data_IF_353403397776
#
_entry.id   IF_353403397776
#
_cell.length_a   1.000
_cell.length_b   1.000
_cell.length_c   1.000
_cell.angle_alpha   90.00
_cell.angle_beta   90.00
_cell.angle_gamma   90.00
#
_symmetry.space_group_name_H-M   'P 1'
#
loop_
_entity.id
_entity.type
_entity.pdbx_description
1 polymer ?
#
# COMPACT_ATOMS: atom_id res chain seq x y z
N UNK A 1 -20.86 11.56 12.75
CA UNK A 1 -20.34 12.41 11.90
C UNK A 1 -20.30 12.02 10.64
N UNK A 2 -19.09 10.82 10.63
CA UNK A 2 -18.47 10.89 9.25
C UNK A 2 -18.68 9.34 9.03
N UNK A 3 -19.40 8.33 9.72
CA UNK A 3 -19.83 6.74 9.88
C UNK A 3 -18.42 6.12 9.92
N UNK A 4 -17.25 7.17 9.90
CA UNK A 4 -15.53 5.92 10.70
C UNK A 4 -15.96 5.65 12.23
N UNK A 5 -15.28 4.19 12.16
CA UNK A 5 -15.86 3.72 13.20
C UNK A 5 -14.26 4.05 13.97
N UNK A 6 -14.32 4.11 15.35
CA UNK A 6 -13.07 4.13 16.11
C UNK A 6 -11.28 3.69 15.56
N UNK A 7 -12.04 1.97 15.46
CA UNK A 7 -10.91 1.43 15.12
C UNK A 7 -10.10 1.94 13.54
N UNK A 8 -11.08 1.87 12.52
CA UNK A 8 -10.80 2.55 10.93
C UNK A 8 -9.70 4.04 11.15
N UNK A 9 -10.33 4.71 11.72
CA UNK A 9 -9.57 5.86 12.32
C UNK A 9 -8.30 6.19 13.04
N UNK A 10 -8.32 4.98 13.95
CA UNK A 10 -6.70 4.46 15.00
C UNK A 10 -5.99 3.90 13.69
N UNK A 11 -6.70 2.37 12.80
CA UNK A 11 -5.85 2.10 12.15
C UNK A 11 -4.87 3.17 11.41
N UNK A 12 -5.97 4.05 10.69
CA UNK A 12 -5.26 5.10 9.73
C UNK A 12 -4.31 5.73 10.18
N UNK A 13 -4.35 6.37 11.39
CA UNK A 13 -3.12 7.23 12.35
C UNK A 13 -2.30 6.22 12.32
N UNK A 14 -2.35 5.18 12.71
CA UNK A 14 -1.24 4.34 12.89
C UNK A 14 -0.37 3.85 11.62
N UNK A 15 -1.46 3.85 10.27
CA UNK A 15 -0.81 4.04 9.09
C UNK A 15 0.25 5.01 8.70
N UNK A 16 -0.56 6.23 9.30
CA UNK A 16 0.39 7.40 9.14
C UNK A 16 1.97 7.74 10.24
N UNK A 17 1.92 7.41 10.96
CA UNK A 17 2.45 7.10 12.56
C UNK A 17 3.55 6.13 11.16
N UNK A 18 3.56 4.98 10.65
CA UNK A 18 4.46 4.34 10.39
C UNK A 18 5.17 4.85 8.91
N UNK A 19 4.15 5.74 8.01
CA UNK A 19 4.77 6.27 7.15
C UNK A 19 5.53 7.49 7.29
N UNK A 20 5.57 7.91 8.52
CA UNK A 20 6.43 9.13 8.78
C UNK A 20 7.42 8.71 9.07
N UNK A 21 7.68 7.36 9.98
CA UNK A 21 8.77 6.53 10.12
C UNK A 21 9.79 6.44 9.29
N UNK A 22 9.14 4.93 8.59
CA UNK A 22 9.65 5.13 7.32
C UNK A 22 10.55 6.34 6.70
N UNK A 23 10.21 7.41 6.57
CA UNK A 23 10.03 8.92 5.94
C UNK A 23 11.45 9.27 6.28
N UNK A 24 10.86 9.76 7.30
CA UNK A 24 12.02 10.07 8.52
C UNK A 24 13.32 9.32 8.40
N UNK A 25 13.49 8.31 8.44
CA UNK A 25 14.78 7.18 8.88
C UNK A 25 15.37 7.07 7.73
N UNK A 26 14.35 6.98 6.09
CA UNK A 26 15.10 7.07 4.85
C UNK A 26 15.58 7.96 4.22
N UNK A 27 15.19 9.27 4.66
CA UNK A 27 15.47 10.69 4.62
C UNK A 27 16.84 11.19 5.23
N UNK A 28 16.78 10.86 6.31
CA UNK A 28 18.17 10.98 7.98
C UNK A 28 19.61 10.43 7.14
N UNK A 29 19.67 9.38 6.57
CA UNK A 29 20.88 8.50 6.47
C UNK A 29 21.41 8.02 4.82
N UNK A 30 20.79 8.21 3.54
CA UNK A 30 21.41 7.97 2.66
C UNK A 30 20.80 8.54 1.57
N UNK A 31 19.93 9.57 1.40
CA UNK A 31 18.78 10.09 -0.09
C UNK A 31 18.43 8.68 0.03
N UNK A 32 17.42 8.77 -0.91
CA UNK A 32 16.06 7.70 -0.91
C UNK A 32 16.53 6.58 -2.18
N UNK A 33 17.21 5.96 -1.69
CA UNK A 33 17.54 4.50 -2.50
C UNK A 33 16.63 3.46 -1.99
N UNK A 34 15.80 2.86 -3.00
CA UNK A 34 15.47 1.74 -3.40
C UNK A 34 15.86 0.66 -1.97
N UNK A 35 16.78 0.69 -1.75
CA UNK A 35 17.15 -0.43 -1.02
C UNK A 35 17.27 0.18 0.49
N UNK A 36 17.07 1.22 0.59
CA UNK A 36 17.26 1.84 2.44
C UNK A 36 15.79 1.68 2.66
N UNK A 37 14.99 2.11 1.57
CA UNK A 37 13.47 2.40 2.01
C UNK A 37 12.74 0.71 2.64
N UNK A 38 13.64 -0.50 1.21
CA UNK A 38 13.31 -1.54 1.90
C UNK A 38 13.45 -2.29 3.53
N UNK A 39 14.59 -2.04 3.44
CA UNK A 39 15.46 -2.25 4.55
C UNK A 39 15.02 -1.54 5.68
N UNK A 40 14.39 -0.22 6.24
CA UNK A 40 13.56 0.74 6.93
C UNK A 40 12.47 -0.17 7.31
N UNK A 41 11.39 0.06 5.71
CA UNK A 41 10.20 -0.94 6.04
C UNK A 41 10.21 -1.79 6.37
N UNK A 42 11.34 -2.73 6.28
CA UNK A 42 11.46 -4.50 7.01
C UNK A 42 11.69 -4.33 8.56
N UNK A 43 12.42 -3.17 8.73
CA UNK A 43 12.52 -3.08 10.49
C UNK A 43 11.64 -2.69 11.08
N UNK A 44 11.06 -1.61 10.56
CA UNK A 44 9.60 -1.11 11.11
C UNK A 44 8.25 -2.25 11.20
N UNK A 45 8.70 -2.95 9.73
CA UNK A 45 7.24 -3.94 9.94
C UNK A 45 7.59 -5.00 11.47
N UNK A 46 8.48 -4.99 11.18
CA UNK A 46 9.58 -6.46 12.98
C UNK A 46 8.80 -5.56 14.66
N UNK A 47 9.04 -4.22 14.37
CA UNK A 47 8.96 -3.62 15.41
C UNK A 47 7.69 -3.32 15.42
N UNK A 48 6.29 -2.67 14.58
CA UNK A 48 5.04 -2.72 15.03
C UNK A 48 4.41 -4.27 15.39
N UNK A 49 5.14 -5.29 14.36
CA UNK A 49 5.02 -6.19 14.76
C UNK A 49 4.54 -7.00 15.90
N UNK A 50 5.99 -6.88 16.85
CA UNK A 50 6.35 -6.83 18.17
C UNK A 50 5.53 -6.21 19.32
N UNK A 51 5.13 -4.96 19.03
CA UNK A 51 4.27 -4.17 19.35
C UNK A 51 2.78 -5.16 19.54
N UNK A 52 2.29 -5.89 18.06
CA UNK A 52 0.81 -5.94 18.56
C UNK A 52 1.15 -7.26 19.12
N UNK A 53 2.19 -8.03 19.15
CA UNK A 53 2.52 -8.99 20.09
C UNK A 53 2.18 -9.05 21.12
N UNK A 54 2.89 -7.88 21.73
CA UNK A 54 3.08 -7.39 23.12
C UNK A 54 1.79 -6.93 23.91
N UNK A 55 1.03 -6.51 23.09
CA UNK A 55 -0.35 -6.02 23.06
C UNK A 55 -1.37 -6.95 23.38
N UNK A 56 -1.60 -8.22 22.75
CA UNK A 56 -1.68 -9.51 22.60
C UNK A 56 -1.73 -9.87 24.16
N UNK A 57 -0.13 -9.91 24.48
CA UNK A 57 -0.06 -10.91 25.66
C UNK A 57 -0.36 -9.78 26.91
N UNK A 58 -0.78 -8.51 26.61
CA UNK A 58 -1.63 -8.09 27.98
C UNK A 58 -2.91 -7.56 27.77
N UNK A 59 -3.96 -8.50 26.36
CA UNK A 59 -5.06 -8.46 26.09
C UNK A 59 -5.82 -9.91 26.71
N UNK A 60 -7.04 -9.65 26.87
CA UNK A 60 -8.13 -10.80 27.60
C UNK A 60 -7.99 -11.65 26.62
N UNK A 61 -8.75 -13.10 26.79
CA UNK A 61 -9.15 -14.31 25.50
C UNK A 61 -9.96 -13.24 24.53
N UNK A 62 -11.27 -13.20 24.84
CA UNK A 62 -11.92 -12.15 23.84
C UNK A 62 -11.19 -11.13 23.00
N UNK A 63 -10.52 -10.33 23.53
CA UNK A 63 -9.74 -9.28 22.69
C UNK A 63 -8.92 -9.72 21.91
N UNK A 64 -8.17 -10.54 22.21
CA UNK A 64 -7.03 -11.16 21.34
C UNK A 64 -7.59 -12.16 20.19
N UNK A 65 -8.52 -12.49 20.06
CA UNK A 65 -9.38 -13.17 19.12
C UNK A 65 -9.53 -12.38 18.34
N UNK A 66 -10.14 -10.83 18.58
CA UNK A 66 -10.92 -9.89 18.10
C UNK A 66 -9.68 -9.38 17.13
N UNK A 67 -8.41 -9.36 17.76
CA UNK A 67 -6.91 -8.60 17.38
C UNK A 67 -6.41 -9.82 16.05
N UNK A 68 -6.64 -11.16 16.51
CA UNK A 68 -6.29 -12.06 15.15
C UNK A 68 -7.39 -11.81 14.34
N UNK A 69 -8.51 -11.94 14.34
CA UNK A 69 -9.74 -11.48 13.34
C UNK A 69 -9.73 -10.31 12.16
N UNK A 70 -9.57 -9.58 12.96
CA UNK A 70 -9.02 -8.22 12.46
C UNK A 70 -7.71 -8.05 11.81
N UNK A 71 -6.81 -9.19 12.21
CA UNK A 71 -5.34 -9.07 10.81
C UNK A 71 -5.52 -10.14 10.04
N UNK A 72 -6.85 -10.85 10.08
CA UNK A 72 -6.78 -11.84 8.72
C UNK A 72 -7.45 -11.03 7.90
N UNK A 73 -7.54 -9.76 7.85
CA UNK A 73 -8.71 -8.74 6.80
C UNK A 73 -9.72 -9.27 6.70
N UNK A 74 -11.41 -9.29 6.34
CA UNK A 74 -12.57 -9.06 5.78
C UNK A 74 -13.01 -8.03 4.79
N UNK A 75 -13.29 -8.38 3.70
CA UNK A 75 -14.10 -7.28 2.62
C UNK A 75 -15.62 -7.17 3.37
N UNK A 76 -15.94 -7.37 4.84
CA UNK A 76 -17.61 -7.54 5.23
C UNK A 76 -17.43 -5.63 5.17
N UNK A 77 -17.81 -5.26 4.57
CA UNK A 77 -18.19 -3.73 3.79
C UNK A 77 -19.76 -2.99 4.14
N UNK A 78 -20.13 -3.25 4.86
CA UNK A 78 -21.24 -2.72 5.58
C UNK A 78 -21.98 -1.34 4.92
N UNK A 79 -22.39 -1.60 3.37
CA UNK A 79 -22.94 -0.19 2.86
C UNK A 79 -21.94 0.46 1.84
N UNK A 80 -22.73 1.15 1.27
CA UNK A 80 -21.86 2.40 -0.09
C UNK A 80 -21.19 3.61 0.67
N UNK A 81 -20.72 3.41 2.07
CA UNK A 81 -20.74 4.96 2.61
C UNK A 81 -19.05 4.46 2.53
N UNK A 82 -18.16 3.61 3.30
CA UNK A 82 -17.32 3.10 3.21
C UNK A 82 -16.60 3.07 1.74
N UNK A 83 -17.34 2.78 0.49
CA UNK A 83 -16.72 2.99 -0.47
C UNK A 83 -16.51 4.41 -0.98
N UNK A 84 -17.22 5.24 -0.63
CA UNK A 84 -17.46 6.66 -1.22
C UNK A 84 -16.21 7.36 -0.49
N UNK A 85 -15.69 7.06 0.96
CA UNK A 85 -14.75 7.30 1.85
C UNK A 85 -13.47 6.44 0.83
N UNK A 86 -13.13 5.47 0.50
CA UNK A 86 -11.86 4.87 -0.40
C UNK A 86 -12.13 5.50 -1.56
N UNK A 87 -12.73 6.02 -2.43
CA UNK A 87 -13.02 6.68 -3.73
C UNK A 87 -11.52 7.62 -4.26
N UNK A 88 -11.67 8.74 -3.43
CA UNK A 88 -10.86 9.69 -3.66
C UNK A 88 -9.61 8.97 -3.18
N UNK A 89 -9.42 8.41 -2.68
CA UNK A 89 -7.73 7.85 -2.29
C UNK A 89 -7.44 7.19 -3.79
N UNK A 90 -8.28 6.02 -4.05
CA UNK A 90 -7.85 4.87 -4.79
C UNK A 90 -8.07 6.44 -6.30
N UNK A 91 -8.78 6.78 -6.54
CA UNK A 91 -9.03 7.54 -8.27
C UNK A 91 -7.73 8.12 -7.69
N UNK A 92 -7.40 9.38 -7.23
CA UNK A 92 -5.80 9.61 -6.61
C UNK A 92 -4.69 9.51 -7.19
N UNK A 93 -4.40 7.89 -6.42
CA UNK A 93 -3.68 6.95 -6.76
C UNK A 93 -3.68 6.35 -8.39
N UNK A 94 -4.71 5.96 -8.69
CA UNK A 94 -4.94 5.42 -10.05
C UNK A 94 -4.46 6.68 -11.03
N UNK A 95 -4.88 7.83 -11.08
CA UNK A 95 -4.36 9.01 -12.04
C UNK A 95 -2.76 9.35 -11.63
N UNK A 96 -2.86 9.34 -10.30
CA UNK A 96 -1.08 9.54 -10.12
C UNK A 96 -0.25 8.07 -10.82
N UNK A 97 -0.59 6.76 -10.70
CA UNK A 97 0.33 6.02 -11.19
C UNK A 97 0.12 5.72 -13.06
N UNK A 98 -0.93 6.23 -13.01
CA UNK A 98 -1.50 6.10 -15.10
C UNK A 98 -0.39 6.99 -15.65
N UNK A 99 -0.49 8.42 -14.86
CA UNK A 99 0.56 9.81 -15.00
C UNK A 99 2.06 9.71 -14.91
N UNK A 100 1.98 8.97 -14.21
CA UNK A 100 3.89 8.32 -14.29
C UNK A 100 4.28 7.01 -15.13
N UNK A 101 3.37 6.65 -15.59
CA UNK A 101 3.42 5.30 -16.48
C UNK A 101 4.76 5.10 -17.30
N UNK A 102 5.02 6.37 -18.01
CA UNK A 102 6.28 6.63 -18.42
C UNK A 102 7.42 6.59 -18.04
N UNK A 103 7.43 7.16 -16.61
CA UNK A 103 8.92 7.40 -16.30
C UNK A 103 8.92 5.73 -15.11
N UNK A 104 7.91 5.51 -15.05
CA UNK A 104 8.39 3.83 -14.45
C UNK A 104 8.77 3.01 -15.45
N UNK A 105 8.74 3.47 -16.43
CA UNK A 105 8.96 2.05 -17.92
C UNK A 105 10.76 2.65 -17.47
N UNK A 106 10.86 4.24 -17.68
CA UNK A 106 12.09 4.76 -17.97
C UNK A 106 13.27 3.85 -16.27
N UNK A 107 12.78 3.98 -15.45
CA UNK A 107 13.24 3.62 -14.23
C UNK A 107 13.58 2.35 -14.34
N UNK A 108 12.76 1.36 -15.10
CA UNK A 108 12.85 0.06 -15.16
C UNK A 108 13.89 -0.70 -15.85
N UNK A 109 14.62 0.74 -16.79
CA UNK A 109 16.01 0.33 -17.63
C UNK A 109 17.37 1.07 -16.68
N UNK A 110 16.93 1.55 -15.57
CA UNK A 110 17.82 1.83 -14.22
C UNK A 110 18.04 3.22 -14.41
N UNK A 111 18.43 3.87 -13.02
CA UNK A 111 18.53 5.44 -12.78
C UNK A 111 19.29 6.40 -13.43
N UNK A 112 20.36 6.08 -14.08
CA UNK A 112 21.62 6.58 -14.99
C UNK A 112 20.45 6.75 -15.93
N UNK A 113 19.84 6.20 -16.87
CA UNK A 113 19.00 6.04 -17.88
C UNK A 113 17.57 6.97 -18.18
N UNK A 114 16.96 6.56 -16.85
CA UNK A 114 15.78 7.60 -16.57
C UNK A 114 16.46 8.85 -16.09
N UNK A 115 17.36 9.35 -15.09
CA UNK A 115 17.86 10.47 -15.03
C UNK A 115 18.87 11.04 -16.31
N UNK A 116 19.39 10.87 -17.42
CA UNK A 116 19.58 11.00 -18.61
C UNK A 116 18.44 11.68 -19.52
N UNK A 117 17.31 10.93 -19.18
CA UNK A 117 16.10 10.97 -20.52
C UNK A 117 15.42 12.22 -19.23
N UNK A 118 15.53 13.05 -18.44
CA UNK A 118 15.29 14.03 -17.68
C UNK A 118 14.16 13.76 -16.39
N UNK A 119 14.30 12.45 -16.33
CA UNK A 119 12.86 11.56 -14.78
C UNK A 119 14.03 12.41 -13.97
N UNK A 120 13.29 13.09 -12.81
CA UNK A 120 13.25 13.01 -11.64
C UNK A 120 13.65 12.40 -10.35
N UNK A 121 14.07 10.97 -10.64
CA UNK A 121 14.27 9.70 -10.05
C UNK A 121 13.53 10.40 -8.14
N UNK A 122 13.89 10.57 -7.90
CA UNK A 122 13.77 11.37 -6.37
C UNK A 122 12.29 11.38 -6.49
N UNK A 123 11.58 12.75 -7.01
CA UNK A 123 10.50 13.00 -6.82
C UNK A 123 9.74 11.40 -7.28
N UNK A 124 9.67 11.07 -8.17
CA UNK A 124 8.49 9.66 -8.67
C UNK A 124 8.85 9.08 -7.54
N UNK A 125 9.77 8.57 -6.85
CA UNK A 125 9.93 7.62 -5.81
C UNK A 125 9.02 8.18 -4.56
N UNK A 126 9.28 9.12 -4.23
CA UNK A 126 8.36 10.14 -3.29
C UNK A 126 7.18 10.35 -3.63
N UNK A 127 6.60 10.79 -4.77
CA UNK A 127 5.15 10.93 -5.30
C UNK A 127 5.05 9.46 -4.79
N UNK A 128 5.19 8.27 -5.75
CA UNK A 128 4.90 6.77 -5.50
C UNK A 128 4.78 6.36 -4.28
N UNK A 129 5.76 6.62 -3.31
CA UNK A 129 5.75 5.89 -1.89
C UNK A 129 4.78 7.01 -1.25
N UNK A 130 4.43 8.22 -1.02
CA UNK A 130 3.52 8.74 -0.50
C UNK A 130 1.83 8.08 -0.89
N UNK A 131 1.98 8.56 -2.31
CA UNK A 131 0.34 8.48 -2.86
C UNK A 131 0.09 6.56 -2.55
N UNK A 132 1.20 5.95 -2.75
CA UNK A 132 0.70 4.23 -2.55
C UNK A 132 0.50 4.14 -0.85
N UNK A 133 1.10 4.50 -0.29
CA UNK A 133 1.15 4.52 1.11
C UNK A 133 0.01 4.92 1.99
N UNK A 134 -0.53 6.00 1.22
CA UNK A 134 -1.69 6.89 2.13
C UNK A 134 -2.90 5.95 1.55
N UNK A 135 -3.13 5.51 -0.17
CA UNK A 135 -4.22 4.74 -0.37
C UNK A 135 -3.96 3.50 0.66
N UNK A 136 -2.75 2.30 0.21
CA UNK A 136 -2.54 1.73 1.27
C UNK A 136 -3.23 1.35 2.30
N UNK A 137 -3.12 2.70 3.21
CA UNK A 137 -3.42 2.62 4.24
C UNK A 137 -5.02 3.02 4.47
N UNK A 138 -5.70 3.52 3.55
CA UNK A 138 -6.67 3.51 3.82
C UNK A 138 -7.75 2.60 3.53
N UNK A 139 -7.67 1.65 2.75
CA UNK A 139 -7.63 0.36 2.09
C UNK A 139 -7.45 -0.42 3.93
N UNK A 140 -6.66 -0.86 3.94
CA UNK A 140 -6.17 -1.52 4.98
C UNK A 140 -6.84 -0.84 7.01
N UNK A 141 -6.83 0.45 6.55
CA UNK A 141 -8.01 0.79 7.53
C UNK A 141 -9.31 0.26 7.34
N UNK A 142 -9.87 0.18 6.64
CA UNK A 142 -11.53 -0.23 6.22
C UNK A 142 -11.54 -1.87 6.04
N UNK A 143 -10.72 -2.63 5.39
CA UNK A 143 -10.88 -4.07 5.32
C UNK A 143 -9.89 -4.80 5.92
N UNK A 144 -8.62 -3.98 6.97
CA UNK A 144 -7.77 -4.80 7.26
C UNK A 144 -6.56 -5.27 6.67
N UNK A 145 -5.48 -5.37 6.86
CA UNK A 145 -4.19 -6.07 6.12
C UNK A 145 -4.71 -7.38 4.95
N UNK A 146 -4.88 -7.21 3.96
CA UNK A 146 -4.70 -8.17 2.55
C UNK A 146 -3.54 -8.34 2.21
N UNK A 147 -2.96 -9.48 2.54
CA UNK A 147 -1.79 -9.91 1.55
C UNK A 147 -1.70 -10.41 0.47
N UNK A 148 -0.30 -10.51 -0.04
CA UNK A 148 -0.08 -11.60 -1.81
C UNK A 148 -0.61 -10.88 -3.16
N UNK A 149 -1.86 -10.54 -2.65
CA UNK A 149 -2.70 -9.60 -3.97
C UNK A 149 -2.17 -8.88 -5.04
N UNK A 150 -1.53 -7.88 -4.21
CA UNK A 150 -0.67 -6.91 -4.80
C UNK A 150 0.86 -7.26 -5.72
N UNK A 151 1.12 -8.42 -5.12
CA UNK A 151 2.69 -9.44 -5.08
C UNK A 151 2.05 -10.20 -6.84
N UNK A 152 1.19 -10.77 -6.43
CA UNK A 152 0.57 -11.87 -7.36
C UNK A 152 0.12 -11.26 -8.61
N UNK A 153 -1.03 -10.43 -8.56
CA UNK A 153 -2.01 -9.84 -9.81
C UNK A 153 -0.77 -9.17 -10.28
N UNK A 154 -0.08 -8.17 -10.70
CA UNK A 154 1.17 -7.53 -10.90
C UNK A 154 2.02 -8.61 -11.68
N UNK A 155 2.63 -10.00 -11.03
CA UNK A 155 3.49 -10.86 -11.95
C UNK A 155 2.46 -11.49 -12.84
N UNK A 156 1.36 -12.16 -12.53
CA UNK A 156 0.46 -12.73 -13.69
C UNK A 156 0.00 -11.77 -14.65
N UNK A 157 -0.34 -10.66 -14.88
CA UNK A 157 -0.28 -9.63 -15.42
C UNK A 157 0.79 -9.29 -16.04
N UNK A 158 2.43 -9.50 -15.95
CA UNK A 158 3.31 -9.43 -16.22
C UNK A 158 3.76 -10.36 -17.73
N UNK A 159 3.59 -11.64 -17.05
CA UNK A 159 3.47 -12.51 -17.66
C UNK A 159 2.53 -12.52 -19.26
N UNK A 160 1.66 -12.22 -18.93
CA UNK A 160 0.60 -12.24 -19.82
C UNK A 160 0.64 -10.69 -20.87
N UNK A 161 0.73 -9.51 -20.38
CA UNK A 161 0.21 -8.56 -21.16
C UNK A 161 2.37 -8.09 -21.07
N UNK A 162 2.83 -8.51 -20.34
CA UNK A 162 4.36 -7.49 -20.51
C UNK A 162 4.38 -6.34 -19.33
N UNK A 163 5.71 -6.07 -19.87
CA UNK A 163 6.48 -4.81 -18.80
C UNK A 163 5.85 -3.68 -19.09
N UNK A 164 5.55 -3.45 -19.57
CA UNK A 164 4.81 -1.50 -20.45
C UNK A 164 4.08 -1.56 -18.97
N UNK A 165 4.32 -0.63 -18.70
CA UNK A 165 3.33 -0.08 -17.67
C UNK A 165 2.12 0.84 -17.95
N UNK A 166 2.39 1.26 -19.44
CA UNK A 166 0.97 1.75 -20.22
C UNK A 166 0.23 1.05 -19.81
N UNK A 167 -0.17 -0.34 -20.58
CA UNK A 167 -0.99 -1.61 -20.15
C UNK A 167 -0.95 -2.40 -19.39
N UNK A 168 0.30 -2.68 -18.17
CA UNK A 168 0.32 -2.97 -16.87
C UNK A 168 -1.10 -2.51 -16.04
N UNK A 169 -0.65 -1.37 -15.87
CA UNK A 169 -1.35 -0.49 -14.91
C UNK A 169 -2.56 -0.38 -14.80
N UNK A 170 -3.29 -0.60 -16.66
CA UNK A 170 -4.79 -0.67 -16.16
C UNK A 170 -5.28 -2.23 -16.36
N UNK A 171 -4.46 -3.33 -16.72
CA UNK A 171 -4.69 -4.76 -16.35
C UNK A 171 -4.82 -5.21 -15.10
N UNK A 172 -3.44 -4.56 -13.99
CA UNK A 172 -3.82 -4.87 -12.83
C UNK A 172 -4.77 -4.25 -12.21
N UNK A 173 -5.13 -3.24 -12.31
CA UNK A 173 -6.23 -2.66 -11.86
C UNK A 173 -7.56 -3.39 -11.56
N UNK A 174 -7.88 -3.79 -13.13
CA UNK A 174 -9.13 -4.60 -13.51
C UNK A 174 -8.77 -5.78 -13.02
N UNK A 175 -7.68 -6.66 -13.29
CA UNK A 175 -7.10 -8.14 -13.07
C UNK A 175 -7.41 -8.37 -11.75
N UNK A 176 -7.04 -7.35 -10.78
CA UNK A 176 -6.72 -7.50 -9.14
C UNK A 176 -8.10 -7.45 -8.74
N UNK A 177 -9.10 -6.51 -9.19
CA UNK A 177 -10.18 -6.50 -8.65
C UNK A 177 -10.76 -8.05 -8.88
N UNK A 178 -11.21 -8.10 -10.01
CA UNK A 178 -11.88 -9.20 -10.15
C UNK A 178 -11.34 -10.72 -9.32
N UNK A 179 -10.08 -10.55 -9.76
CA UNK A 179 -9.25 -12.06 -8.63
C UNK A 179 -10.04 -11.55 -7.29
N UNK A 180 -9.88 -10.15 -6.73
CA UNK A 180 -10.00 -10.02 -5.06
C UNK A 180 -11.65 -10.69 -4.91
N UNK A 181 -12.33 -10.31 -6.09
CA UNK A 181 -14.01 -10.65 -5.98
C UNK A 181 -14.45 -12.03 -6.28
N UNK A 182 -13.18 -13.09 -6.83
CA UNK A 182 -13.02 -14.49 -7.11
C UNK A 182 -12.50 -15.07 -5.69
N UNK A 183 -11.99 -14.43 -5.15
CA UNK A 183 -11.41 -15.29 -3.76
C UNK A 183 -12.51 -14.81 -2.74
N UNK A 184 -13.12 -13.67 -2.38
CA UNK A 184 -14.20 -13.63 -1.54
C UNK A 184 -15.79 -14.06 -1.65
N UNK A 185 -16.04 -14.32 -3.08
CA UNK A 185 -16.87 -15.43 -3.42
C UNK A 185 -17.18 -17.11 -2.93
#
# INVERSE_FOLDING_TARGET
>A
IFGLSATSLSAFAGALIAISFVYSISRFRFGFSGETLLLTGVAISFFFSSLILFIQYLSNVADSFQIIRWLMGSLTVVGYQELKQLLPFVTLTAVVIIYLSRELNLLMAGDEIATSRGVSVKYVRYALFFVTSLCVGAIVALCGPIGFVGMMVPHICRLIIGEDHRYLIPATLLFGGSFLVICDT
#
